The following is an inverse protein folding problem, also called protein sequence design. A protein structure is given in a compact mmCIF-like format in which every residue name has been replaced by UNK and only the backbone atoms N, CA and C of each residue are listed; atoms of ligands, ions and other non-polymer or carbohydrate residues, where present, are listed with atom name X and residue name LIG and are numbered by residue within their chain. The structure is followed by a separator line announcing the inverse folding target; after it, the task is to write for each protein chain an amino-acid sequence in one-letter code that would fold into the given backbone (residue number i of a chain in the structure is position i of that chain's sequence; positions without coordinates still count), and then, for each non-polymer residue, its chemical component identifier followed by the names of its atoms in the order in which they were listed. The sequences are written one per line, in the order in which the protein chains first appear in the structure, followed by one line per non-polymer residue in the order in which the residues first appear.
data_IF_846796709610
#
_entry.id   IF_846796709610
#
_cell.length_a   1.000
_cell.length_b   1.000
_cell.length_c   1.000
_cell.angle_alpha   90.00
_cell.angle_beta   90.00
_cell.angle_gamma   90.00
#
_symmetry.space_group_name_H-M   'P 1'
#
loop_
_entity.id
_entity.type
_entity.pdbx_description
1 polymer ?
#
# COMPACT_ATOMS: atom_id res chain seq x y z
N UNK A 1 62.03 25.55 -2.48
CA UNK A 1 63.24 24.72 -3.44
C UNK A 1 62.47 23.45 -4.40
N UNK A 2 62.55 23.81 -5.43
CA UNK A 2 62.65 22.85 -6.93
C UNK A 2 63.97 21.62 -6.80
N UNK A 3 63.74 20.56 -7.29
CA UNK A 3 63.34 20.08 -8.75
C UNK A 3 63.33 18.81 -8.40
N UNK A 4 62.44 17.88 -9.56
CA UNK A 4 62.12 17.94 -10.63
C UNK A 4 62.97 16.56 -11.33
N UNK A 5 62.53 15.88 -12.29
CA UNK A 5 63.07 14.67 -12.78
C UNK A 5 61.79 14.02 -13.33
N UNK A 6 61.16 14.29 -14.14
CA UNK A 6 61.08 13.23 -15.96
C UNK A 6 60.87 12.67 -16.25
N UNK A 7 59.50 12.86 -16.56
CA UNK A 7 59.49 12.47 -18.69
C UNK A 7 59.76 11.38 -18.78
N UNK A 8 59.48 10.65 -19.71
CA UNK A 8 58.01 10.10 -20.71
C UNK A 8 57.99 9.60 -21.85
N UNK A 9 57.34 8.87 -22.60
CA UNK A 9 55.99 8.46 -22.61
C UNK A 9 55.51 7.01 -23.19
N UNK A 10 54.64 6.16 -23.71
CA UNK A 10 54.28 5.61 -24.50
C UNK A 10 52.86 4.42 -24.03
N UNK A 11 51.67 4.70 -24.99
CA UNK A 11 51.21 4.72 -25.66
C UNK A 11 49.61 4.87 -25.60
N UNK A 12 48.92 6.09 -26.63
CA UNK A 12 47.31 6.10 -26.59
C UNK A 12 46.98 5.00 -27.34
N UNK A 13 46.08 3.94 -26.63
CA UNK A 13 44.77 3.42 -27.55
C UNK A 13 43.99 4.29 -27.66
N UNK A 14 43.64 4.73 -29.32
CA UNK A 14 42.53 5.68 -29.31
C UNK A 14 40.89 4.55 -29.71
N UNK A 15 39.89 4.56 -28.40
CA UNK A 15 39.04 3.93 -28.92
C UNK A 15 38.14 4.73 -29.84
N UNK A 16 38.71 4.22 -31.33
CA UNK A 16 37.47 4.16 -32.84
C UNK A 16 36.16 3.99 -31.74
N UNK A 17 35.29 5.37 -31.93
CA UNK A 17 33.95 5.32 -31.66
C UNK A 17 33.24 5.09 -33.26
N UNK A 18 32.73 3.73 -33.37
CA UNK A 18 32.40 4.00 -34.29
C UNK A 18 30.64 4.59 -34.47
N UNK A 19 30.02 5.54 -35.13
CA UNK A 19 28.93 6.40 -35.12
C UNK A 19 27.65 5.60 -35.09
N UNK A 20 27.09 5.05 -33.87
CA UNK A 20 25.72 3.89 -34.26
C UNK A 20 24.81 4.81 -34.92
N UNK A 21 24.72 4.29 -36.31
CA UNK A 21 22.95 5.03 -36.95
C UNK A 21 21.65 4.96 -36.44
N UNK A 22 21.06 6.13 -36.44
CA UNK A 22 19.97 6.53 -35.33
C UNK A 22 19.21 5.76 -36.14
N UNK A 23 18.28 4.38 -35.58
CA UNK A 23 17.47 3.56 -36.16
C UNK A 23 16.16 4.66 -35.88
N UNK A 24 16.05 5.42 -37.53
CA UNK A 24 14.23 6.26 -37.42
C UNK A 24 13.36 5.11 -37.20
N UNK A 25 12.22 5.92 -36.63
CA UNK A 25 10.72 4.92 -36.04
C UNK A 25 10.37 5.36 -37.40
N UNK A 26 10.18 4.06 -38.18
CA UNK A 26 8.88 3.19 -39.63
C UNK A 26 7.71 3.55 -38.43
N UNK A 27 6.73 4.61 -39.06
CA UNK A 27 5.51 4.18 -39.30
C UNK A 27 5.09 3.36 -39.74
N UNK A 28 4.08 2.63 -39.35
CA UNK A 28 3.23 1.02 -39.92
C UNK A 28 2.25 1.69 -40.75
N UNK A 29 2.72 1.84 -42.27
CA UNK A 29 1.41 1.74 -43.08
C UNK A 29 0.73 0.62 -43.32
N UNK A 30 -0.69 0.88 -42.85
CA UNK A 30 -1.89 0.35 -42.62
C UNK A 30 -3.10 1.19 -43.74
N UNK A 31 -3.80 0.47 -44.18
CA UNK A 31 -4.75 1.33 -45.10
C UNK A 31 -5.92 2.05 -43.94
N UNK A 32 -6.28 3.12 -44.14
CA UNK A 32 -7.06 4.18 -44.07
C UNK A 32 -8.15 3.64 -44.20
N UNK A 33 -9.37 3.52 -43.16
CA UNK A 33 -10.93 3.40 -43.21
C UNK A 33 -11.10 4.86 -42.99
N UNK A 34 -11.54 5.15 -44.28
CA UNK A 34 -12.47 6.07 -44.21
C UNK A 34 -13.68 5.66 -43.69
N UNK A 35 -13.92 6.68 -42.86
CA UNK A 35 -15.29 7.08 -41.96
C UNK A 35 -16.66 7.68 -42.23
N UNK A 36 -17.70 7.11 -43.22
CA UNK A 36 -18.09 7.46 -44.39
C UNK A 36 -19.20 8.56 -43.29
N UNK A 37 -19.46 9.88 -43.38
CA UNK A 37 -20.55 10.30 -42.86
C UNK A 37 -21.80 10.15 -42.95
N UNK A 38 -23.01 9.31 -42.07
CA UNK A 38 -23.83 9.61 -42.12
C UNK A 38 -24.82 10.65 -42.62
N UNK A 39 -25.18 10.57 -44.06
CA UNK A 39 -25.88 11.71 -43.84
C UNK A 39 -27.62 11.48 -43.59
N UNK A 40 -28.01 12.45 -42.65
CA UNK A 40 -28.96 12.61 -41.80
C UNK A 40 -30.54 13.59 -42.39
N UNK A 41 -30.08 13.41 -43.84
CA UNK A 41 -31.05 14.36 -44.42
C UNK A 41 -32.64 13.41 -44.88
N UNK A 42 -32.73 12.42 -44.54
CA UNK A 42 -33.53 11.10 -44.95
C UNK A 42 -34.59 10.34 -43.94
N UNK A 43 -34.87 11.13 -42.43
CA UNK A 43 -35.74 10.42 -41.87
C UNK A 43 -36.85 11.66 -41.76
N UNK A 44 -37.92 11.62 -42.25
CA UNK A 44 -39.43 11.98 -42.26
C UNK A 44 -39.89 11.92 -41.00
N UNK A 45 -39.71 12.06 -39.45
CA UNK A 45 -40.26 11.97 -38.64
C UNK A 45 -41.75 13.35 -37.97
N UNK A 46 -42.64 12.80 -38.41
CA UNK A 46 -43.68 14.09 -38.01
C UNK A 46 -43.89 13.61 -36.30
N UNK A 47 -44.07 15.07 -36.01
CA UNK A 47 -44.50 14.86 -34.34
C UNK A 47 -45.56 14.13 -33.98
N UNK A 48 -45.10 13.40 -33.15
CA UNK A 48 -46.57 12.87 -32.50
C UNK A 48 -46.96 13.73 -31.03
N UNK A 49 -47.09 14.28 -30.91
CA UNK A 49 -47.80 15.19 -29.89
C UNK A 49 -48.41 14.18 -28.64
N UNK A 50 -48.26 13.33 -27.84
CA UNK A 50 -49.14 12.54 -27.12
C UNK A 50 -48.83 13.79 -25.43
N UNK A 51 -50.09 14.11 -25.14
CA UNK A 51 -50.19 14.53 -23.86
C UNK A 51 -49.90 13.78 -22.69
N UNK A 52 -49.36 13.59 -21.52
CA UNK A 52 -49.11 13.24 -19.87
C UNK A 52 -50.28 13.00 -19.40
N UNK A 53 -50.65 11.51 -19.45
CA UNK A 53 -51.63 11.20 -18.35
C UNK A 53 -50.58 11.03 -17.13
N UNK A 54 -51.18 11.63 -16.42
CA UNK A 54 -50.69 11.28 -15.14
C UNK A 54 -51.44 10.45 -14.05
N UNK A 55 -51.04 9.11 -13.89
CA UNK A 55 -51.72 8.12 -13.37
C UNK A 55 -50.91 6.67 -13.34
N UNK A 56 -49.86 6.36 -12.63
CA UNK A 56 -49.18 5.27 -12.19
C UNK A 56 -47.88 5.44 -11.38
N UNK A 57 -47.86 5.86 -9.61
CA UNK A 57 -46.97 5.54 -9.47
C UNK A 57 -45.98 3.97 -9.44
N UNK A 58 -45.38 3.63 -10.24
CA UNK A 58 -45.05 2.49 -10.38
C UNK A 58 -43.71 2.87 -9.61
N UNK A 59 -43.52 2.48 -8.49
CA UNK A 59 -42.47 2.35 -7.60
C UNK A 59 -41.34 1.54 -8.56
N UNK A 60 -40.45 1.80 -8.82
CA UNK A 60 -39.21 0.89 -9.70
C UNK A 60 -38.68 0.56 -8.59
N UNK A 61 -38.71 -0.40 -7.65
CA UNK A 61 -37.59 -0.86 -7.10
C UNK A 61 -36.74 -1.01 -7.86
N UNK A 62 -35.58 0.09 -7.33
CA UNK A 62 -34.49 -0.27 -7.67
C UNK A 62 -33.93 -1.60 -6.77
N UNK A 63 -34.17 -2.51 -7.05
CA UNK A 63 -33.19 -3.97 -6.79
C UNK A 63 -31.87 -3.26 -7.10
N UNK A 64 -30.97 -2.25 -6.43
CA UNK A 64 -29.89 -2.23 -6.99
C UNK A 64 -29.28 -3.21 -5.94
N UNK A 65 -28.72 -4.45 -6.95
CA UNK A 65 -27.39 -5.34 -6.38
C UNK A 65 -26.46 -4.02 -6.58
N UNK A 66 -26.69 -3.00 -5.15
CA UNK A 66 -24.66 -2.42 -5.17
C UNK A 66 -23.93 -3.57 -4.56
N UNK A 67 -23.48 -3.91 -5.94
CA UNK A 67 -22.31 -5.03 -6.14
C UNK A 67 -21.18 -4.55 -4.86
N UNK A 68 -21.84 -5.46 -3.53
CA UNK A 68 -20.45 -4.92 -2.84
C UNK A 68 -19.22 -6.06 -2.64
N UNK A 69 -18.59 -4.54 -3.07
CA UNK A 69 -16.93 -5.30 -3.59
C UNK A 69 -16.35 -5.50 -2.15
N UNK A 70 -16.33 -7.01 -2.43
CA UNK A 70 -15.62 -7.24 -1.00
C UNK A 70 -14.57 -6.56 -0.54
N UNK A 71 -13.45 -6.58 0.59
CA UNK A 71 -12.33 -6.29 1.04
C UNK A 71 -11.76 -6.81 0.39
N UNK A 72 -10.14 -6.57 0.28
CA UNK A 72 -9.02 -6.86 -0.55
C UNK A 72 -8.06 -7.80 0.70
N UNK A 73 -8.34 -9.02 0.46
CA UNK A 73 -7.41 -10.06 1.45
C UNK A 73 -5.95 -9.92 1.20
N UNK A 74 -5.13 -10.51 1.89
CA UNK A 74 -3.55 -10.84 1.40
C UNK A 74 -3.46 -11.41 0.48
N UNK A 75 -2.68 -11.38 -0.11
CA UNK A 75 -2.30 -12.69 -1.39
C UNK A 75 -1.29 -13.19 -0.55
N UNK A 76 -0.89 -12.98 0.67
CA UNK A 76 0.03 -14.33 1.56
C UNK A 76 -0.94 -15.34 2.04
N UNK A 77 -1.97 -15.00 1.68
CA UNK A 77 -2.89 -16.07 2.12
C UNK A 77 -2.65 -17.33 1.13
N UNK A 78 -2.19 -17.29 -0.03
CA UNK A 78 -2.12 -18.11 -1.40
C UNK A 78 -0.61 -18.81 -1.49
N UNK A 79 0.22 -18.64 0.12
CA UNK A 79 1.90 -18.91 -0.27
C UNK A 79 1.79 -20.47 0.16
N UNK A 80 2.08 -21.16 -0.50
CA UNK A 80 2.25 -22.87 0.00
C UNK A 80 2.93 -22.73 1.64
N UNK A 81 3.84 -21.92 1.86
CA UNK A 81 4.86 -22.18 3.10
C UNK A 81 4.14 -21.42 4.45
N UNK A 82 2.97 -22.81 4.94
CA UNK A 82 2.30 -22.17 6.27
C UNK A 82 3.16 -21.04 7.40
N UNK A 83 3.02 -19.92 7.29
CA UNK A 83 4.02 -19.21 8.38
C UNK A 83 3.55 -19.76 9.61
N UNK A 84 4.78 -19.22 10.92
CA UNK A 84 4.29 -19.84 11.82
C UNK A 84 3.56 -18.75 12.58
N UNK A 85 2.29 -19.07 13.37
CA UNK A 85 1.54 -18.79 14.19
C UNK A 85 1.82 -19.09 15.57
N UNK A 86 1.36 -17.40 16.19
CA UNK A 86 0.63 -17.54 17.78
C UNK A 86 -0.68 -17.71 18.19
N UNK A 87 -1.29 -18.54 18.28
CA UNK A 87 -2.11 -18.37 18.23
C UNK A 87 -3.01 -18.99 16.98
N UNK A 88 -3.78 -17.59 16.87
CA UNK A 88 -3.96 -17.63 15.19
C UNK A 88 -3.44 -16.33 14.23
N UNK A 89 -2.62 -15.52 14.83
CA UNK A 89 -1.67 -14.35 14.66
C UNK A 89 -0.37 -15.30 13.26
N UNK A 90 -0.29 -14.60 12.16
CA UNK A 90 1.14 -15.04 11.68
C UNK A 90 2.07 -14.29 12.09
N UNK A 91 3.36 -14.87 12.11
CA UNK A 91 4.78 -14.46 12.27
C UNK A 91 5.56 -14.68 10.68
N UNK A 92 4.66 -13.84 9.60
CA UNK A 92 4.97 -13.54 8.68
C UNK A 92 6.56 -12.84 8.49
N UNK A 93 7.61 -13.06 7.63
CA UNK A 93 9.09 -12.55 7.15
C UNK A 93 8.90 -11.02 6.76
N UNK A 94 9.28 -10.32 7.04
CA UNK A 94 9.85 -8.98 6.81
C UNK A 94 11.31 -8.32 6.50
N UNK A 95 11.32 -7.29 5.84
CA UNK A 95 12.37 -6.76 4.98
C UNK A 95 12.42 -5.56 6.13
N UNK A 96 13.04 -6.01 7.20
CA UNK A 96 13.20 -5.09 8.51
C UNK A 96 15.19 -5.11 8.69
N UNK A 97 15.37 -3.65 9.67
CA UNK A 97 16.55 -3.67 10.11
C UNK A 97 16.47 -3.63 11.47
N UNK A 98 14.97 -3.13 12.04
CA UNK A 98 14.72 -3.36 13.41
C UNK A 98 15.07 -4.83 14.25
N UNK A 99 15.53 -5.24 14.82
CA UNK A 99 15.89 -6.37 15.88
C UNK A 99 14.55 -6.84 16.55
N UNK A 100 14.07 -8.57 16.34
CA UNK A 100 13.17 -8.86 16.49
C UNK A 100 13.20 -10.00 15.54
N UNK A 101 11.78 -11.41 16.44
CA UNK A 101 11.61 -12.15 15.69
C UNK A 101 11.01 -12.65 14.95
N UNK A 102 11.08 -11.87 13.78
CA UNK A 102 10.55 -12.13 12.52
C UNK A 102 11.83 -12.48 11.42
N UNK A 103 11.83 -13.23 10.39
CA UNK A 103 12.51 -13.76 9.58
C UNK A 103 12.74 -12.72 8.86
N UNK A 104 14.44 -12.24 8.32
CA UNK A 104 15.07 -10.91 7.71
C UNK A 104 14.59 -11.53 6.27
N UNK A 105 13.56 -10.85 5.17
CA UNK A 105 14.20 -10.97 4.18
C UNK A 105 14.93 -10.32 3.59
N UNK A 106 15.38 -10.58 2.02
CA UNK A 106 16.32 -9.99 1.50
C UNK A 106 15.92 -8.31 1.14
N UNK A 107 16.89 -7.32 1.17
CA UNK A 107 16.76 -6.10 0.76
C UNK A 107 16.52 -6.05 -0.80
N UNK A 108 16.06 -4.95 -1.33
CA UNK A 108 15.89 -5.21 -2.92
C UNK A 108 17.33 -4.60 -3.25
N UNK A 109 17.87 -5.44 -4.75
CA UNK A 109 19.10 -4.87 -5.26
C UNK A 109 18.34 -4.40 -6.69
N UNK A 110 18.67 -3.53 -7.59
CA UNK A 110 19.16 -1.95 -6.93
C UNK A 110 17.90 -1.57 -5.73
N UNK A 111 19.11 -0.33 -4.72
CA UNK A 111 17.54 -0.45 -3.92
C UNK A 111 16.49 0.91 -4.60
N UNK A 112 15.73 0.31 -3.66
CA UNK A 112 14.30 1.13 -4.08
C UNK A 112 14.13 2.26 -2.81
N UNK A 113 13.67 3.64 -3.50
CA UNK A 113 13.25 4.65 -2.18
C UNK A 113 12.30 4.38 -1.81
N UNK A 114 12.30 4.96 -0.30
CA UNK A 114 11.79 4.64 1.41
C UNK A 114 10.55 4.59 0.64
N UNK A 115 10.00 5.14 0.25
CA UNK A 115 8.40 5.79 -0.49
C UNK A 115 7.95 4.91 -1.16
N UNK A 116 8.73 3.73 -1.79
CA UNK A 116 8.17 2.92 -2.96
C UNK A 116 8.44 1.01 -2.37
N UNK A 117 7.67 0.57 -2.82
CA UNK A 117 7.30 -0.98 -2.35
C UNK A 117 8.06 -1.59 -3.55
N UNK A 118 8.74 -2.99 -3.46
CA UNK A 118 9.03 -3.60 -4.28
C UNK A 118 7.43 -4.25 -5.31
N UNK A 119 8.13 -4.86 -6.29
CA UNK A 119 6.48 -5.58 -7.19
C UNK A 119 6.51 -6.70 -5.92
N UNK A 120 5.42 -7.08 -5.78
CA UNK A 120 4.85 -8.38 -5.41
C UNK A 120 4.88 -9.53 -5.60
N UNK A 121 5.90 -9.23 -6.95
CA UNK A 121 6.39 -10.78 -7.44
C UNK A 121 7.96 -11.38 -7.10
N UNK A 122 8.82 -9.67 -6.40
CA UNK A 122 9.71 -9.90 -5.35
C UNK A 122 9.76 -10.68 -4.38
N UNK A 123 11.08 -11.36 -4.52
CA UNK A 123 11.76 -11.97 -2.44
C UNK A 123 11.65 -10.99 -1.68
N UNK A 124 11.54 -9.78 -1.92
CA UNK A 124 11.99 -8.45 -1.19
C UNK A 124 10.62 -7.91 -0.62
N UNK A 125 9.00 -8.48 -1.24
CA UNK A 125 8.17 -7.90 -1.02
C UNK A 125 7.66 -8.29 0.33
N UNK A 126 7.04 -7.60 1.30
CA UNK A 126 6.78 -8.24 2.39
C UNK A 126 5.48 -7.66 2.84
N UNK A 127 4.55 -8.43 3.75
CA UNK A 127 3.04 -7.97 4.38
C UNK A 127 2.70 -6.33 4.35
N UNK A 128 4.10 -5.59 5.41
CA UNK A 128 3.99 -4.22 5.53
C UNK A 128 3.51 -3.13 4.15
N UNK A 129 4.28 -3.66 3.20
CA UNK A 129 4.20 -3.35 1.45
C UNK A 129 2.78 -3.47 1.09
N UNK A 130 2.31 -4.25 1.41
CA UNK A 130 0.72 -4.87 1.03
C UNK A 130 -0.02 -3.71 1.98
N UNK A 131 0.34 -3.73 2.97
CA UNK A 131 -0.71 -3.30 4.12
C UNK A 131 -0.82 -1.79 3.90
N UNK A 132 0.19 -1.26 3.74
CA UNK A 132 -0.13 -0.03 2.86
C UNK A 132 -0.40 0.37 1.09
N UNK A 133 -0.34 -0.44 0.19
CA UNK A 133 -0.94 -0.65 -0.70
C UNK A 133 -2.60 -0.49 -0.55
N UNK A 134 -3.20 -1.60 0.05
CA UNK A 134 -4.79 -1.76 0.68
C UNK A 134 -5.11 -1.39 1.03
N UNK A 135 -4.26 -0.10 1.93
CA UNK A 135 -5.28 0.80 3.11
C UNK A 135 -6.14 1.87 2.40
N UNK A 136 -5.98 2.06 0.91
CA UNK A 136 -6.41 3.54 0.67
C UNK A 136 -8.01 2.63 0.58
N UNK A 137 -7.80 1.34 -0.39
CA UNK A 137 -9.36 0.94 -0.67
C UNK A 137 -9.86 0.19 1.13
N UNK A 138 -9.27 -0.37 1.71
CA UNK A 138 -9.65 -1.15 2.70
C UNK A 138 -10.41 -0.44 3.52
N UNK A 139 -10.38 1.26 4.02
CA UNK A 139 -10.65 1.62 4.91
C UNK A 139 -11.82 2.05 4.52
N UNK A 140 -12.59 1.93 3.59
CA UNK A 140 -14.01 2.16 3.07
C UNK A 140 -15.15 0.91 3.80
N UNK A 141 -14.53 -0.44 4.01
CA UNK A 141 -15.43 -1.50 4.26
C UNK A 141 -15.31 -1.35 5.96
N UNK A 142 -16.65 -1.52 6.39
CA UNK A 142 -17.20 -2.02 7.59
C UNK A 142 -17.03 -3.46 7.89
N UNK A 143 -17.11 -4.22 6.72
CA UNK A 143 -17.16 -5.89 7.13
C UNK A 143 -15.95 -6.45 6.21
N UNK A 144 -15.61 -7.17 7.07
CA UNK A 144 -14.04 -7.91 6.48
C UNK A 144 -14.08 -9.68 6.82
N UNK A 145 -14.02 -10.29 5.80
CA UNK A 145 -14.13 -11.74 6.06
C UNK A 145 -12.60 -12.03 6.01
N UNK A 146 -12.39 -12.46 6.97
CA UNK A 146 -10.69 -13.05 7.63
C UNK A 146 -11.13 -14.23 6.62
N UNK A 147 -10.32 -15.07 5.73
CA UNK A 147 -10.00 -15.78 4.66
C UNK A 147 -8.84 -16.85 5.26
N UNK A 148 -7.54 -16.11 5.73
CA UNK A 148 -6.57 -16.91 5.77
C UNK A 148 -5.50 -16.16 7.50
N UNK A 149 -4.46 -16.52 8.00
CA UNK A 149 -3.85 -15.83 8.84
C UNK A 149 -3.14 -14.86 8.91
N UNK A 150 -2.38 -14.85 7.24
CA UNK A 150 -2.21 -13.25 6.85
C UNK A 150 -3.26 -11.59 6.45
N UNK A 151 -4.05 -12.30 6.54
CA UNK A 151 -5.54 -11.01 6.97
C UNK A 151 -5.46 -10.75 7.96
N UNK A 152 -5.16 -11.05 9.13
CA UNK A 152 -5.37 -10.86 10.65
C UNK A 152 -4.16 -9.89 11.05
N UNK A 153 -2.93 -10.21 10.26
CA UNK A 153 -2.11 -9.25 10.51
C UNK A 153 -2.16 -7.85 9.33
N UNK A 154 -2.88 -8.25 8.25
CA UNK A 154 -3.14 -7.05 7.45
C UNK A 154 -4.58 -6.37 8.21
N UNK A 155 -5.51 -6.84 9.02
CA UNK A 155 -6.48 -5.68 9.94
C UNK A 155 -5.80 -4.82 10.94
N UNK A 156 -4.54 -5.99 11.29
CA UNK A 156 -3.92 -5.12 12.35
C UNK A 156 -3.06 -4.06 11.81
N UNK A 157 -2.72 -3.93 10.60
CA UNK A 157 -1.40 -3.13 10.51
C UNK A 157 -2.10 -2.20 9.71
N UNK A 158 -3.88 -2.07 9.09
CA UNK A 158 -4.37 -0.82 8.44
C UNK A 158 -5.30 -0.29 9.48
N UNK A 159 -5.37 -1.10 11.06
CA UNK A 159 -5.57 -0.32 12.23
C UNK A 159 -4.52 0.50 12.68
N UNK A 160 -3.04 -0.02 12.68
CA UNK A 160 -1.99 1.04 13.04
C UNK A 160 -2.11 2.18 11.99
N UNK A 161 -1.88 2.18 11.20
CA UNK A 161 -1.81 2.74 10.23
C UNK A 161 -2.94 4.11 10.25
N UNK A 162 -3.77 3.40 10.41
CA UNK A 162 -5.06 4.53 10.88
C UNK A 162 -4.40 5.56 11.97
N UNK A 163 -4.25 5.01 13.01
CA UNK A 163 -3.80 5.91 14.61
C UNK A 163 -2.55 6.47 14.49
N UNK A 164 -1.30 6.16 13.73
CA UNK A 164 -0.19 6.52 13.15
C UNK A 164 -0.94 7.96 12.23
N UNK A 165 -1.60 7.93 11.67
CA UNK A 165 -1.95 8.92 10.98
C UNK A 165 -2.78 10.08 11.39
N UNK A 166 -3.63 9.61 12.66
CA UNK A 166 -4.36 10.33 13.55
C UNK A 166 -3.06 11.54 14.12
N UNK A 167 -1.72 10.86 14.52
CA UNK A 167 -0.80 11.54 15.52
C UNK A 167 -0.75 12.69 14.48
N UNK A 168 -0.32 12.79 13.32
CA UNK A 168 0.73 13.90 11.83
C UNK A 168 -0.43 14.41 12.09
N UNK A 169 -0.17 15.86 12.89
CA UNK A 169 -0.58 17.00 12.63
C UNK A 169 -0.40 17.61 11.00
N UNK A 170 -1.67 18.13 10.42
CA UNK A 170 -1.54 19.01 8.81
C UNK A 170 -0.41 19.75 8.72
N UNK A 171 -0.08 20.75 9.77
CA UNK A 171 1.31 22.07 9.89
C UNK A 171 2.74 20.89 10.36
N UNK A 172 2.48 19.47 10.63
CA UNK A 172 3.82 19.47 11.56
C UNK A 172 4.62 18.91 10.57
N UNK A 173 5.96 19.50 10.80
CA UNK A 173 7.24 19.03 9.63
C UNK A 173 7.99 17.52 9.45
N UNK A 174 8.14 17.22 8.72
CA UNK A 174 8.61 15.87 8.96
C UNK A 174 8.71 15.19 10.17
N UNK A 175 10.41 15.96 10.71
CA UNK A 175 11.00 15.57 12.29
C UNK A 175 10.03 15.41 13.11
N UNK A 176 8.84 16.42 13.39
CA UNK A 176 8.14 16.13 14.56
C UNK A 176 7.40 15.66 14.51
N UNK A 177 6.72 15.13 13.59
CA UNK A 177 5.47 13.94 13.04
C UNK A 177 6.40 12.51 13.27
N UNK A 178 7.30 12.58 12.89
CA UNK A 178 8.28 11.39 13.20
C UNK A 178 9.08 10.64 14.11
N UNK A 179 8.95 11.86 15.61
CA UNK A 179 8.98 11.39 16.88
C UNK A 179 7.51 11.30 17.13
N UNK A 180 6.37 11.79 16.51
CA UNK A 180 5.04 11.82 17.24
C UNK A 180 4.27 10.18 16.65
N UNK A 181 4.90 9.96 15.96
CA UNK A 181 4.76 8.86 15.38
C UNK A 181 5.89 7.44 15.73
N UNK A 182 6.91 7.44 16.01
CA UNK A 182 7.84 6.34 16.29
C UNK A 182 7.45 6.36 17.85
N UNK A 183 6.66 7.76 18.93
CA UNK A 183 6.53 7.48 19.98
C UNK A 183 5.21 6.16 19.99
N UNK A 184 4.56 6.21 19.30
CA UNK A 184 3.16 5.19 19.05
C UNK A 184 3.94 3.95 18.95
N UNK A 185 5.21 3.80 17.93
CA UNK A 185 5.14 2.61 17.62
C UNK A 185 6.43 2.04 18.37
N UNK A 186 6.97 2.64 19.30
CA UNK A 186 7.77 2.11 20.38
C UNK A 186 7.00 1.98 21.58
N UNK A 187 5.87 2.04 21.87
CA UNK A 187 5.05 2.04 22.80
C UNK A 187 5.00 0.43 23.21
N UNK A 188 5.49 0.16 24.66
CA UNK A 188 5.02 -1.74 24.50
C UNK A 188 3.70 -1.91 25.08
N UNK A 189 3.41 -0.95 25.54
CA UNK A 189 2.01 -1.23 26.93
C UNK A 189 0.57 -1.40 25.40
N UNK A 190 0.90 -1.94 24.77
CA UNK A 190 -0.31 -2.13 23.59
C UNK A 190 -0.98 -3.33 23.96
N UNK A 191 -2.22 -3.71 23.57
CA UNK A 191 -3.25 -4.58 23.49
C UNK A 191 -2.67 -5.25 22.61
N UNK A 192 -2.79 -6.95 22.83
CA UNK A 192 -2.54 -8.07 22.18
C UNK A 192 -3.40 -9.16 22.24
N UNK A 193 -4.09 -9.79 21.31
CA UNK A 193 -4.69 -10.94 20.93
C UNK A 193 -4.91 -11.74 22.90
N UNK A 194 -6.30 -11.74 23.51
CA UNK A 194 -6.54 -12.12 24.29
C UNK A 194 -6.80 -11.03 25.49
N UNK A 195 -6.10 -9.66 25.35
CA UNK A 195 -6.44 -8.63 26.71
C UNK A 195 -7.93 -7.84 26.13
N UNK A 196 -8.31 -7.77 27.15
CA UNK A 196 -9.76 -6.89 27.32
C UNK A 196 -9.66 -5.75 26.56
N UNK A 197 -8.40 -5.14 25.95
CA UNK A 197 -8.55 -3.56 25.31
C UNK A 197 -8.28 -3.88 23.79
N UNK A 198 -8.21 -5.68 23.32
CA UNK A 198 -7.58 -5.88 22.10
C UNK A 198 -9.13 -5.36 21.23
N UNK A 199 -9.30 -4.96 20.48
CA UNK A 199 -10.46 -4.91 19.24
C UNK A 199 -10.67 -6.08 18.43
N UNK A 200 -11.56 -6.79 18.43
CA UNK A 200 -11.81 -8.22 17.56
C UNK A 200 -11.24 -9.63 18.53
N UNK A 201 -11.58 -9.63 19.86
CA UNK A 201 -11.52 -10.76 20.59
C UNK A 201 -12.09 -12.05 20.14
N UNK A 202 -13.03 -11.95 19.52
CA UNK A 202 -13.58 -13.38 18.78
C UNK A 202 -13.00 -13.73 17.86
N UNK A 203 -12.14 -12.97 16.89
CA UNK A 203 -11.71 -13.35 15.48
C UNK A 203 -10.07 -13.88 15.47
N UNK A 204 -9.53 -13.54 16.93
CA UNK A 204 -8.32 -13.80 17.35
C UNK A 204 -8.26 -14.83 18.53
N UNK A 205 -7.14 -15.66 18.35
CA UNK A 205 -7.05 -16.68 19.24
C UNK A 205 -6.05 -16.00 20.25
N UNK A 206 -6.33 -15.98 21.86
CA UNK A 206 -4.85 -15.85 22.42
C UNK A 206 -3.87 -17.06 22.57
N UNK A 207 -2.38 -15.78 22.80
CA UNK A 207 -1.14 -16.72 23.06
C UNK A 207 -1.59 -18.09 24.06
N UNK A 208 -0.88 -18.92 23.65
CA UNK A 208 -0.83 -19.98 24.26
C UNK A 208 -0.36 -20.23 25.65
N UNK A 209 1.09 -19.31 26.29
CA UNK A 209 1.77 -19.31 26.61
C UNK A 209 2.22 -17.63 27.03
N UNK A 210 2.76 -17.40 28.26
CA UNK A 210 3.59 -16.25 28.73
C UNK A 210 4.68 -16.07 27.40
N UNK A 211 5.54 -16.93 26.91
CA UNK A 211 6.90 -17.26 26.16
C UNK A 211 5.98 -16.41 24.96
N UNK A 212 5.15 -16.81 24.57
CA UNK A 212 4.11 -17.04 22.84
C UNK A 212 3.34 -15.76 23.02
N UNK A 213 3.26 -15.47 24.21
CA UNK A 213 2.41 -13.56 24.03
C UNK A 213 3.75 -12.42 24.37
N UNK A 214 4.92 -13.30 24.79
CA UNK A 214 6.33 -11.68 24.99
C UNK A 214 6.73 -12.21 23.27
N UNK A 215 6.87 -12.89 22.51
CA UNK A 215 7.45 -13.15 21.59
C UNK A 215 6.31 -12.40 20.20
N UNK A 216 4.64 -12.62 20.62
CA UNK A 216 4.15 -12.03 19.53
C UNK A 216 4.06 -10.39 19.68
N UNK A 217 4.30 -10.15 21.18
CA UNK A 217 4.41 -8.48 21.56
C UNK A 217 5.74 -8.30 20.80
N UNK A 218 6.52 -8.72 21.03
CA UNK A 218 7.53 -8.31 19.95
C UNK A 218 7.89 -8.61 18.72
N UNK A 219 7.25 -9.19 17.95
CA UNK A 219 7.14 -9.52 16.32
C UNK A 219 6.27 -8.19 16.07
N UNK A 220 4.88 -7.60 16.91
CA UNK A 220 4.29 -7.07 16.64
C UNK A 220 4.86 -5.22 17.17
N UNK A 221 5.58 -5.36 17.67
CA UNK A 221 6.31 -4.08 17.92
C UNK A 221 7.33 -3.93 16.99
N UNK A 222 8.30 -4.87 16.36
CA UNK A 222 9.16 -4.66 15.28
C UNK A 222 8.20 -4.33 13.81
N UNK A 223 6.95 -5.07 13.57
CA UNK A 223 6.38 -4.52 12.63
C UNK A 223 5.65 -3.17 12.64
N UNK A 224 5.25 -2.88 13.94
CA UNK A 224 4.56 -1.29 14.52
C UNK A 224 5.99 -0.18 13.50
N UNK A 225 7.19 -0.50 13.93
CA UNK A 225 8.19 0.48 13.83
C UNK A 225 8.64 0.37 12.53
N UNK A 226 8.91 -0.71 11.67
CA UNK A 226 9.17 -0.51 9.81
C UNK A 226 7.82 -0.30 9.53
N UNK A 227 6.65 -0.53 9.81
CA UNK A 227 5.37 0.20 9.45
C UNK A 227 5.01 1.97 9.29
N UNK A 228 5.67 2.32 10.90
CA UNK A 228 5.74 3.49 10.85
C UNK A 228 6.73 4.06 10.24
N UNK A 229 7.97 4.05 9.93
CA UNK A 229 8.86 4.51 8.87
C UNK A 229 8.60 4.60 7.58
N UNK A 230 8.42 3.36 7.27
CA UNK A 230 7.53 3.53 5.57
C UNK A 230 6.14 4.31 5.61
N UNK A 231 5.52 4.00 6.24
CA UNK A 231 4.46 5.17 6.13
C UNK A 231 4.92 6.47 6.34
N UNK A 232 5.62 7.44 6.73
CA UNK A 232 6.18 9.15 7.25
C UNK A 232 6.87 8.53 5.56
N UNK A 233 7.33 7.69 5.03
CA UNK A 233 8.06 8.22 3.88
C UNK A 233 7.05 8.40 2.85
N UNK A 234 6.23 7.45 2.81
CA UNK A 234 5.16 8.26 1.90
C UNK A 234 4.27 9.21 2.59
N UNK A 235 3.82 9.37 3.41
CA UNK A 235 3.13 10.63 3.62
C UNK A 235 3.84 12.16 3.81
N UNK A 236 4.87 12.19 3.55
CA UNK A 236 6.08 13.03 2.94
C UNK A 236 6.57 12.96 1.90
N UNK A 237 6.66 12.43 0.77
CA UNK A 237 6.58 12.39 -0.49
C UNK A 237 7.06 13.06 -1.57
N UNK A 238 5.60 13.85 -1.24
CA UNK A 238 5.06 15.03 -2.28
C UNK A 238 5.33 16.68 -1.93
N UNK A 239 6.41 16.52 -0.22
CA UNK A 239 6.49 17.84 -0.54
C UNK A 239 8.15 18.15 0.15
N UNK A 240 8.85 18.77 -1.50
CA UNK A 240 9.75 19.55 -0.80
C UNK A 240 9.60 20.90 0.34
N UNK A 241 8.22 20.82 0.34
CA UNK A 241 7.84 21.79 1.49
C UNK A 241 7.77 21.37 2.68
N UNK A 242 8.43 20.27 2.85
CA UNK A 242 8.09 19.40 4.04
C UNK A 242 6.87 19.08 5.28
N UNK A 243 6.15 19.28 4.39
CA UNK A 243 3.96 19.28 4.80
C UNK A 243 4.04 17.63 4.33
N UNK A 244 2.85 16.97 5.74
CA UNK A 244 2.16 16.20 4.76
C UNK A 244 1.30 15.79 3.94
N UNK A 245 1.13 14.84 3.17
CA UNK A 245 -0.01 14.65 2.29
C UNK A 245 -1.30 15.09 2.22
N UNK A 246 -2.03 15.71 2.02
CA UNK A 246 -3.19 15.61 2.17
C UNK A 246 -4.20 14.44 2.21
N UNK A 247 -3.64 13.84 0.77
CA UNK A 247 -4.60 12.34 0.61
C UNK A 247 -3.90 11.49 2.05
N UNK A 248 -3.09 11.25 2.21
CA UNK A 248 -3.25 10.05 3.45
C UNK A 248 -3.82 10.65 4.82
N UNK A 249 -3.98 11.95 4.79
CA UNK A 249 -4.67 12.19 6.31
C UNK A 249 -5.94 12.65 6.03
N UNK A 250 -6.33 12.46 4.79
CA UNK A 250 -7.77 12.34 4.70
C UNK A 250 -8.94 11.06 5.41
N UNK A 251 -7.91 10.38 5.23
CA UNK A 251 -8.49 9.16 5.86
C UNK A 251 -8.71 9.20 7.46
N UNK A 252 -8.26 9.76 7.84
CA UNK A 252 -8.05 9.69 9.55
C UNK A 252 -9.83 9.73 10.53
N UNK A 253 -10.70 10.64 9.73
CA UNK A 253 -11.46 9.93 10.25
C UNK A 253 -12.44 8.87 10.21
N UNK A 254 -11.89 8.02 9.26
CA UNK A 254 -13.03 6.89 8.58
C UNK A 254 -11.96 5.46 9.60
N UNK A 255 -13.27 4.93 9.94
CA UNK A 255 -12.27 3.53 11.06
C UNK A 255 -13.01 2.09 10.18
N UNK A 256 -11.56 1.79 9.62
CA UNK A 256 -12.05 -0.11 9.40
C UNK A 256 -12.43 -0.86 10.08
N UNK A 257 -13.45 -1.49 9.44
CA UNK A 257 -14.49 -1.99 10.40
C UNK A 257 -15.59 -1.41 11.61
N UNK A 258 -15.16 0.30 11.29
CA UNK A 258 -15.60 0.90 12.94
C UNK A 258 -14.91 0.44 14.48
N UNK A 259 -13.76 0.24 13.73
CA UNK A 259 -12.78 0.13 15.19
C UNK A 259 -11.59 0.69 14.71
N UNK A 260 -11.12 0.50 16.11
CA UNK A 260 -9.30 1.25 16.07
C UNK A 260 -8.76 0.88 17.38
N UNK A 261 -7.24 0.76 17.55
CA UNK A 261 -6.37 -0.07 17.97
C UNK A 261 -6.72 0.87 19.92
#
# INVERSE_FOLDING_TARGET
MCCATNFNPTTESEAEVHPVDAVKPQEPQGPFEEWHAVDVSQLHLRPIFIKPSLTSTRQIAWSGLFFKMPAYNSMFNADPNVPRTIGNFPLLPLRTKTRGPAYTLPFPNPPLPANESPDPDSESYDILDEVLALFRANTFFRNFELQGPADRLLVYGIWFVSDCLTKIKPSAGVRDASKDVMNVALDTNFAIPGDPAWPLNQMYEPPRDRQDAEQLRQYMSQVRQELAVRLLARVYEEGGDGKPSKWWLSFTKRKFMGKAL
#
